data_IF_596827534340
#
_entry.id   IF_596827534340
#
_cell.length_a   1.000
_cell.length_b   1.000
_cell.length_c   1.000
_cell.angle_alpha   90.00
_cell.angle_beta   90.00
_cell.angle_gamma   90.00
#
_symmetry.space_group_name_H-M   'P 1'
#
loop_
_entity.id
_entity.type
_entity.pdbx_description
1 polymer ?
#
# COMPACT_ATOMS: atom_id res chain seq x y z
N UNK A 1 50.77 -46.96 -11.25
CA UNK A 1 49.02 -47.56 -10.46
C UNK A 1 49.26 -46.16 -9.95
N UNK A 2 47.77 -45.50 -9.96
CA UNK A 2 47.30 -44.62 -8.74
C UNK A 2 46.89 -44.62 -7.74
N UNK A 3 47.28 -44.51 -6.95
CA UNK A 3 46.83 -45.04 -5.26
C UNK A 3 45.98 -44.01 -5.17
N UNK A 4 44.07 -44.54 -5.24
CA UNK A 4 42.75 -43.58 -4.74
C UNK A 4 42.68 -43.06 -3.17
N UNK A 5 43.13 -42.57 -3.13
CA UNK A 5 43.27 -41.76 -1.39
C UNK A 5 41.18 -41.75 -1.47
N UNK A 6 40.40 -42.90 -0.64
CA UNK A 6 39.49 -42.30 -0.05
C UNK A 6 39.26 -41.73 1.13
N UNK A 7 38.55 -40.56 0.96
CA UNK A 7 38.32 -39.19 2.02
C UNK A 7 37.29 -40.07 2.69
N UNK A 8 37.10 -40.06 4.23
CA UNK A 8 35.41 -40.76 4.46
C UNK A 8 34.74 -39.61 4.55
N UNK A 9 33.17 -39.71 4.14
CA UNK A 9 32.30 -38.60 4.23
C UNK A 9 32.78 -37.51 5.27
N UNK A 10 32.47 -37.00 5.08
CA UNK A 10 33.05 -35.29 6.04
C UNK A 10 31.43 -35.20 6.69
N UNK A 11 31.29 -35.51 8.28
CA UNK A 11 29.85 -35.25 9.05
C UNK A 11 30.42 -34.07 9.38
N UNK A 12 29.55 -33.00 8.39
CA UNK A 12 29.50 -31.44 8.84
C UNK A 12 27.97 -31.84 9.74
N UNK A 13 28.67 -31.87 11.29
CA UNK A 13 27.45 -31.89 11.80
C UNK A 13 26.64 -30.53 11.90
N UNK A 14 25.87 -30.61 11.22
CA UNK A 14 24.89 -28.61 11.57
C UNK A 14 24.60 -28.48 13.00
N UNK A 15 25.69 -27.60 13.51
CA UNK A 15 24.96 -26.98 14.46
C UNK A 15 24.17 -26.11 14.63
N UNK A 16 22.80 -27.54 14.66
CA UNK A 16 21.64 -26.40 15.05
C UNK A 16 21.14 -26.00 16.27
N UNK A 17 21.10 -24.55 16.47
CA UNK A 17 21.05 -23.48 17.81
C UNK A 17 19.83 -23.62 18.48
N UNK A 18 19.51 -24.05 19.11
CA UNK A 18 18.45 -24.54 19.73
C UNK A 18 18.10 -23.28 20.49
N UNK A 19 16.87 -22.46 20.21
CA UNK A 19 16.56 -21.42 20.83
C UNK A 19 15.32 -22.10 21.99
N UNK A 20 16.19 -21.60 23.61
CA UNK A 20 15.31 -21.90 24.96
C UNK A 20 15.01 -21.13 24.78
N UNK A 21 13.65 -20.97 25.45
CA UNK A 21 12.59 -19.61 26.18
C UNK A 21 12.77 -20.50 27.66
N UNK A 22 13.32 -19.31 28.10
CA UNK A 22 13.52 -19.64 29.55
C UNK A 22 12.10 -18.80 30.28
N UNK A 23 10.91 -19.99 30.63
CA UNK A 23 9.84 -19.73 31.12
C UNK A 23 10.30 -19.87 32.77
N UNK A 24 11.09 -18.45 33.48
CA UNK A 24 11.48 -18.64 34.66
C UNK A 24 11.18 -16.98 34.83
N UNK A 25 9.80 -16.73 34.84
CA UNK A 25 9.46 -15.61 36.00
C UNK A 25 7.82 -15.21 35.79
N UNK A 26 7.74 -15.67 37.20
CA UNK A 26 6.42 -15.39 37.78
C UNK A 26 5.16 -14.58 37.03
N UNK A 27 3.80 -15.30 37.16
CA UNK A 27 2.63 -14.35 36.59
C UNK A 27 2.91 -13.04 37.53
N UNK A 28 2.72 -12.35 36.64
CA UNK A 28 2.19 -10.90 36.28
C UNK A 28 1.74 -10.26 34.71
N UNK A 29 0.93 -10.55 34.62
CA UNK A 29 0.36 -10.63 33.05
C UNK A 29 0.47 -9.08 33.00
N UNK A 30 1.50 -8.66 32.29
CA UNK A 30 1.40 -7.13 31.83
C UNK A 30 1.06 -6.60 30.50
N UNK A 31 0.22 -5.98 30.70
CA UNK A 31 -0.91 -5.97 29.70
C UNK A 31 -0.09 -5.21 28.42
N UNK A 32 0.89 -4.34 28.42
CA UNK A 32 2.12 -4.40 27.60
C UNK A 32 2.59 -4.75 26.09
N UNK A 33 2.31 -6.15 26.15
CA UNK A 33 2.70 -7.29 24.96
C UNK A 33 1.92 -7.21 24.01
N UNK A 34 0.45 -6.86 24.76
CA UNK A 34 -0.67 -6.90 23.16
C UNK A 34 -0.49 -5.67 22.24
N UNK A 35 -0.04 -4.34 22.82
CA UNK A 35 -0.68 -3.47 21.91
C UNK A 35 1.03 -3.35 21.56
N UNK A 36 1.73 -3.74 22.06
CA UNK A 36 2.74 -3.42 20.87
C UNK A 36 2.64 -4.74 19.85
N UNK A 37 2.64 -5.70 19.91
CA UNK A 37 2.48 -6.87 18.93
C UNK A 37 1.07 -6.33 17.92
N UNK A 38 0.28 -5.37 17.96
CA UNK A 38 -0.54 -4.33 17.22
C UNK A 38 -0.24 -3.72 16.99
N UNK A 39 0.96 -3.04 17.20
CA UNK A 39 1.27 -1.82 16.61
C UNK A 39 2.06 -2.47 15.63
N UNK A 40 3.26 -3.30 15.46
CA UNK A 40 3.69 -4.19 14.38
C UNK A 40 3.04 -4.33 13.37
N UNK A 41 1.97 -5.04 13.84
CA UNK A 41 0.63 -5.56 12.69
C UNK A 41 -0.03 -4.35 11.94
N UNK A 42 -0.30 -3.44 12.38
CA UNK A 42 -1.33 -1.84 11.86
C UNK A 42 -0.09 -1.30 11.14
N UNK A 43 1.43 -1.37 11.61
CA UNK A 43 2.71 -0.60 10.59
C UNK A 43 2.41 -1.71 9.74
N UNK A 44 2.70 -2.66 10.08
CA UNK A 44 3.21 -3.55 8.86
C UNK A 44 2.12 -3.82 7.78
N UNK A 45 0.77 -3.61 7.43
CA UNK A 45 -0.05 -3.09 7.27
C UNK A 45 -0.27 -2.00 6.28
N UNK A 46 0.02 -1.00 6.92
CA UNK A 46 0.08 0.27 6.41
C UNK A 46 1.30 0.39 5.38
N UNK A 47 2.18 -0.20 5.64
CA UNK A 47 3.53 0.13 4.41
C UNK A 47 3.18 -1.72 3.64
N UNK A 48 2.53 -2.32 3.78
CA UNK A 48 2.32 -3.28 2.47
C UNK A 48 1.04 -2.30 1.94
N UNK A 49 -0.03 -1.56 2.20
CA UNK A 49 -0.94 -1.16 1.29
C UNK A 49 -0.14 -0.12 0.82
N UNK A 50 0.69 1.10 1.21
CA UNK A 50 1.67 1.75 0.64
C UNK A 50 2.50 1.62 -0.42
N UNK A 51 3.42 0.40 -0.15
CA UNK A 51 3.88 -0.50 -1.10
C UNK A 51 3.06 -0.96 -2.57
N UNK A 52 2.05 -1.54 -2.35
CA UNK A 52 1.08 -2.02 -3.54
C UNK A 52 0.52 -0.96 -3.98
N UNK A 53 0.21 0.38 -3.34
CA UNK A 53 -0.37 1.03 -3.97
C UNK A 53 0.70 2.02 -4.90
N UNK A 54 2.03 1.92 -4.38
CA UNK A 54 3.06 2.63 -5.37
C UNK A 54 3.14 2.02 -6.62
N UNK A 55 3.29 0.34 -6.41
CA UNK A 55 3.61 -0.32 -7.54
C UNK A 55 2.58 -0.43 -8.32
N UNK A 56 0.81 -0.49 -8.05
CA UNK A 56 0.08 0.07 -8.88
C UNK A 56 0.55 1.34 -9.44
N UNK A 57 0.54 2.62 -8.66
CA UNK A 57 0.40 3.72 -9.48
C UNK A 57 2.09 3.51 -10.53
N UNK A 58 2.61 3.06 -10.57
CA UNK A 58 4.12 3.03 -11.50
C UNK A 58 3.80 2.39 -12.28
N UNK A 59 3.04 1.18 -12.37
CA UNK A 59 2.53 0.59 -12.90
C UNK A 59 1.21 0.74 -14.31
N UNK A 60 0.59 1.47 -13.58
CA UNK A 60 -0.67 2.48 -14.53
C UNK A 60 0.34 3.33 -15.41
N UNK A 61 0.99 4.94 -14.71
CA UNK A 61 1.87 5.64 -15.15
C UNK A 61 2.73 5.10 -16.53
N UNK A 62 3.44 3.94 -16.29
CA UNK A 62 4.20 3.32 -17.03
C UNK A 62 3.26 2.86 -18.82
N UNK A 63 2.03 2.12 -18.25
CA UNK A 63 0.82 1.67 -19.09
C UNK A 63 0.48 2.81 -19.71
N UNK A 64 -0.17 3.81 -19.20
CA UNK A 64 -0.76 5.17 -19.41
C UNK A 64 -0.19 6.13 -20.14
N UNK A 65 1.37 6.36 -20.06
CA UNK A 65 1.91 7.62 -20.85
C UNK A 65 1.81 7.74 -22.01
N UNK A 66 1.95 6.32 -22.92
CA UNK A 66 1.56 6.95 -24.31
C UNK A 66 -0.29 6.76 -24.33
N UNK A 67 -0.86 6.98 -23.86
CA UNK A 67 -2.17 6.80 -24.12
C UNK A 67 -2.76 8.21 -24.35
N UNK A 68 -3.60 8.59 -25.08
CA UNK A 68 -4.14 10.30 -25.78
C UNK A 68 -5.22 10.18 -24.90
N UNK A 69 -6.10 8.88 -24.86
CA UNK A 69 -7.49 8.76 -24.14
C UNK A 69 -7.34 8.51 -22.97
N UNK A 70 -8.33 9.49 -22.09
CA UNK A 70 -8.72 9.70 -20.72
C UNK A 70 -9.36 8.71 -20.68
N UNK A 71 -10.27 7.57 -21.37
CA UNK A 71 -11.09 6.97 -21.28
C UNK A 71 -10.36 5.27 -20.75
N UNK A 72 -9.36 5.17 -21.79
CA UNK A 72 -8.39 4.20 -21.88
C UNK A 72 -7.53 3.98 -20.77
N UNK A 73 -7.11 5.10 -20.11
CA UNK A 73 -6.32 5.67 -18.92
C UNK A 73 -7.00 4.94 -17.98
N UNK A 74 -8.61 5.25 -17.56
CA UNK A 74 -9.14 5.21 -16.55
C UNK A 74 -9.28 3.76 -16.93
N UNK A 75 -9.32 2.82 -17.86
CA UNK A 75 -9.60 1.21 -18.25
C UNK A 75 -8.90 0.53 -17.38
N UNK A 76 -7.72 1.23 -17.59
CA UNK A 76 -6.99 0.15 -17.01
C UNK A 76 -7.06 -0.26 -15.88
N UNK A 77 -6.17 -2.21 -15.95
CA UNK A 77 -6.52 -3.06 -14.80
C UNK A 77 -5.94 -2.41 -13.74
N UNK A 78 -4.58 -1.74 -13.53
CA UNK A 78 -4.13 -1.11 -12.06
C UNK A 78 -4.84 -0.37 -11.68
N UNK A 79 -5.46 0.54 -12.73
CA UNK A 79 -6.43 1.80 -12.25
C UNK A 79 -7.60 1.34 -11.27
N UNK A 80 -7.96 0.11 -11.60
CA UNK A 80 -9.11 -0.74 -11.14
C UNK A 80 -9.06 -1.31 -10.27
N UNK A 81 -7.47 -1.78 -9.78
CA UNK A 81 -7.46 -2.09 -8.81
C UNK A 81 -6.79 -1.32 -7.53
N UNK A 82 -6.46 -0.24 -8.07
CA UNK A 82 -6.50 0.97 -7.01
C UNK A 82 -7.64 1.56 -6.13
N UNK A 83 -8.67 1.59 -7.13
CA UNK A 83 -9.72 1.84 -6.50
C UNK A 83 -10.42 0.40 -5.77
N UNK A 84 -10.56 -0.65 -5.98
CA UNK A 84 -10.51 -1.54 -4.79
C UNK A 84 -10.18 -1.67 -4.23
N UNK A 85 -8.63 -1.16 -3.68
CA UNK A 85 -8.24 -0.70 -2.29
C UNK A 85 -9.07 0.01 -1.41
N UNK A 86 -10.49 1.28 -1.94
CA UNK A 86 -11.33 1.28 -1.81
C UNK A 86 -10.90 2.59 -0.38
N UNK A 87 -11.36 3.15 0.58
CA UNK A 87 -11.21 4.28 1.25
C UNK A 87 -9.92 4.15 2.00
N UNK A 88 -8.95 3.23 2.46
CA UNK A 88 -7.82 3.06 2.72
C UNK A 88 -6.78 3.88 1.73
N UNK A 89 -7.08 3.68 0.39
CA UNK A 89 -6.20 4.43 -0.88
C UNK A 89 -6.41 5.92 -1.07
N UNK A 90 -7.60 6.44 -0.59
CA UNK A 90 -7.88 7.78 -0.58
C UNK A 90 -6.69 8.80 -0.06
N UNK A 91 -6.07 8.59 1.60
CA UNK A 91 -4.88 9.30 1.81
C UNK A 91 -4.21 9.19 0.30
N UNK A 92 -3.56 7.96 0.30
CA UNK A 92 -2.51 7.81 -0.34
C UNK A 92 -2.31 8.47 -2.23
N UNK A 93 -3.75 8.71 -2.89
CA UNK A 93 -3.98 8.69 -3.76
C UNK A 93 -4.07 10.42 -3.80
N UNK A 94 -4.24 11.38 -2.20
CA UNK A 94 -4.15 12.55 -2.40
C UNK A 94 -2.92 13.05 -2.22
N UNK A 95 -2.20 12.26 -1.35
CA UNK A 95 -0.93 13.19 -1.29
C UNK A 95 0.01 12.88 -2.88
N UNK A 96 -0.29 11.29 -3.58
CA UNK A 96 -0.42 11.54 -4.97
C UNK A 96 -0.58 12.76 -5.76
N UNK A 97 -1.21 12.95 -5.91
CA UNK A 97 -2.08 14.14 -6.47
C UNK A 97 -1.98 15.50 -6.09
N UNK A 98 -1.46 15.70 -5.03
CA UNK A 98 -0.59 16.83 -4.40
C UNK A 98 0.67 17.30 -4.55
N UNK A 99 1.47 16.10 -5.20
CA UNK A 99 2.38 15.90 -5.92
C UNK A 99 2.47 16.12 -7.01
N UNK A 100 1.51 15.09 -7.54
CA UNK A 100 1.77 15.78 -9.31
C UNK A 100 0.06 15.00 -9.76
N UNK A 101 -0.09 16.32 -10.51
CA UNK A 101 -2.00 16.29 -11.23
C UNK A 101 -2.04 15.57 -11.79
N UNK A 102 -2.62 14.43 -11.23
CA UNK A 102 -2.85 13.43 -12.02
C UNK A 102 -4.60 13.21 -12.69
N UNK A 103 -4.70 11.87 -13.78
CA UNK A 103 -6.02 11.15 -13.80
C UNK A 103 -6.30 10.42 -12.39
N UNK A 104 -5.83 10.07 -11.78
CA UNK A 104 -6.00 9.39 -10.81
C UNK A 104 -6.57 10.24 -9.82
N UNK A 105 -7.03 11.28 -9.62
CA UNK A 105 -8.21 12.16 -9.26
C UNK A 105 -9.60 11.63 -9.77
N UNK A 106 -9.75 10.80 -10.79
CA UNK A 106 -11.14 10.30 -10.81
C UNK A 106 -11.61 8.86 -9.79
N UNK A 107 -10.38 8.45 -9.59
CA UNK A 107 -10.42 7.06 -8.54
C UNK A 107 -11.48 7.89 -7.27
N UNK A 108 -10.83 9.03 -6.50
CA UNK A 108 -11.85 9.71 -5.77
C UNK A 108 -12.99 9.57 -5.56
N UNK A 109 -13.49 9.86 -7.30
CA UNK A 109 -15.10 10.17 -7.29
C UNK A 109 -15.51 8.47 -7.01
N UNK A 110 -15.15 7.61 -7.66
CA UNK A 110 -15.51 6.79 -7.60
C UNK A 110 -15.33 6.14 -6.16
N UNK A 111 -14.20 5.94 -5.86
CA UNK A 111 -14.22 5.53 -3.59
C UNK A 111 -15.18 6.20 -3.15
N UNK A 112 -15.08 7.36 -2.94
CA UNK A 112 -16.22 8.41 -2.40
C UNK A 112 -17.34 8.52 -2.16
N UNK A 113 -18.23 7.83 -4.12
CA UNK A 113 -19.13 8.28 -4.42
C UNK A 113 -19.92 9.03 -4.40
N UNK A 114 -18.62 10.49 -4.27
CA UNK A 114 -19.11 11.89 -4.11
C UNK A 114 -18.29 12.53 -5.77
N UNK A 115 -19.28 13.26 -6.40
CA UNK A 115 -18.63 14.01 -7.55
C UNK A 115 -18.16 15.64 -7.23
N UNK A 116 -16.96 15.63 -7.56
CA UNK A 116 -17.45 17.66 -7.39
C UNK A 116 -17.82 18.07 -8.63
N UNK A 117 -18.56 19.30 -8.12
CA UNK A 117 -19.79 20.09 -8.54
C UNK A 117 -20.00 19.39 -10.49
N UNK A 118 -21.02 18.83 -10.70
CA UNK A 118 -20.17 18.39 -12.41
C UNK A 118 -20.60 19.80 -13.37
N UNK A 119 -21.17 20.95 -12.71
CA UNK A 119 -21.84 21.62 -13.79
C UNK A 119 -20.39 22.73 -14.63
N UNK A 120 -19.41 22.47 -14.10
CA UNK A 120 -18.63 22.65 -15.00
C UNK A 120 -17.24 22.05 -15.55
N UNK A 121 -16.85 22.01 -16.80
CA UNK A 121 -15.69 21.15 -17.47
C UNK A 121 -14.89 21.67 -15.92
N UNK A 122 -14.17 20.53 -15.30
CA UNK A 122 -13.12 21.17 -14.30
C UNK A 122 -12.03 20.58 -14.82
N UNK A 123 -10.33 21.23 -14.96
CA UNK A 123 -9.52 20.51 -16.10
C UNK A 123 -8.95 19.67 -15.01
N UNK A 124 -8.00 18.65 -15.19
CA UNK A 124 -7.76 18.06 -13.91
C UNK A 124 -7.07 18.16 -12.56
N UNK A 125 -6.25 19.68 -12.96
CA UNK A 125 -5.84 19.88 -12.12
C UNK A 125 -6.48 20.91 -11.24
N UNK A 126 -7.41 21.69 -11.44
CA UNK A 126 -8.47 21.96 -10.74
C UNK A 126 -8.93 20.91 -9.99
N UNK A 127 -9.51 19.85 -10.52
CA UNK A 127 -9.78 18.67 -9.64
C UNK A 127 -8.92 18.10 -8.92
N UNK A 128 -7.81 17.96 -8.66
CA UNK A 128 -6.85 17.59 -8.07
C UNK A 128 -6.76 18.25 -6.66
N UNK A 129 -6.69 20.15 -7.03
CA UNK A 129 -6.83 21.18 -5.97
C UNK A 129 -8.17 20.89 -5.22
N UNK A 130 -8.73 21.11 -5.79
CA UNK A 130 -10.13 21.10 -5.14
C UNK A 130 -10.50 19.93 -4.27
N UNK A 131 -10.06 18.28 -4.62
CA UNK A 131 -9.83 17.08 -3.70
C UNK A 131 -9.24 17.98 -2.61
N UNK A 132 -7.64 18.04 -2.77
CA UNK A 132 -6.69 18.34 -1.79
C UNK A 132 -7.35 18.99 -0.36
N UNK A 133 -7.74 20.60 -1.22
CA UNK A 133 -9.01 21.50 -0.38
C UNK A 133 -9.70 20.78 0.21
N UNK A 134 -10.27 19.84 -0.47
CA UNK A 134 -11.96 19.20 0.78
C UNK A 134 -11.19 18.28 1.83
N UNK A 135 -10.36 17.74 1.28
CA UNK A 135 -9.29 16.95 2.39
C UNK A 135 -9.04 17.61 3.86
N UNK A 136 -8.04 18.60 3.15
CA UNK A 136 -7.49 19.59 4.59
C UNK A 136 -8.52 20.03 5.74
N UNK A 137 -9.73 20.29 4.85
CA UNK A 137 -10.64 20.86 5.51
C UNK A 137 -11.60 20.00 6.26
N UNK A 138 -11.56 18.68 6.14
CA UNK A 138 -11.95 17.26 6.54
C UNK A 138 -13.02 17.29 6.05
N UNK A 139 -13.77 17.73 4.68
CA UNK A 139 -15.29 17.36 4.42
C UNK A 139 -15.17 16.26 3.80
N UNK A 140 -13.80 15.26 3.33
CA UNK A 140 -14.31 13.74 3.08
C UNK A 140 -14.91 13.39 4.03
N UNK A 141 -16.16 12.16 3.83
CA UNK A 141 -16.66 11.40 4.72
C UNK A 141 -15.92 10.42 4.60
N UNK A 142 -15.39 9.63 4.89
CA UNK A 142 -15.22 8.15 4.97
C UNK A 142 -15.77 7.53 5.78
N UNK A 143 -16.85 6.54 5.17
CA UNK A 143 -18.03 5.72 5.70
C UNK A 143 -16.95 5.33 6.39
N UNK A 144 -17.08 5.37 7.95
CA UNK A 144 -16.64 4.25 9.25
C UNK A 144 -18.03 3.32 9.11
N UNK A 145 -17.55 2.01 8.20
CA UNK A 145 -18.56 0.68 8.23
C UNK A 145 -18.43 0.35 10.36
#
# INVERSE_FOLDING_TARGET
MPFIVDLPPTSKSLERTYIQRNTNDKESGDISDINTLKLDQDLMEQVYLSARFDILVENWKNNTMFQSSISKITSDQNFMDIIEMGERAIPLIINEIEKEPSVLVWALNIITNNRIDSRQRLTVTEACKKWVSNFKRGKIRTKTA
#
